data_IF_544983239250
#
_entry.id   IF_544983239250
#
_cell.length_a   1.000
_cell.length_b   1.000
_cell.length_c   1.000
_cell.angle_alpha   90.00
_cell.angle_beta   90.00
_cell.angle_gamma   90.00
#
_symmetry.space_group_name_H-M   'P 1'
#
loop_
_entity.id
_entity.type
_entity.pdbx_description
1 polymer ?
#
# COMPACT_ATOMS: atom_id res chain seq x y z
N UNK A 1 23.18 11.35 -11.68
CA UNK A 1 22.58 10.49 -10.80
C UNK A 1 21.45 11.52 -9.67
N UNK A 2 21.41 12.11 -8.94
CA UNK A 2 20.19 12.82 -8.23
C UNK A 2 18.97 13.00 -8.99
N UNK A 3 19.50 13.66 -10.30
CA UNK A 3 18.04 13.88 -10.97
C UNK A 3 17.61 13.12 -11.87
N UNK A 4 18.61 11.79 -12.42
CA UNK A 4 17.84 10.55 -13.02
C UNK A 4 17.20 9.84 -12.00
N UNK A 5 17.18 9.78 -10.95
CA UNK A 5 16.64 9.48 -9.68
C UNK A 5 15.16 9.81 -9.29
N UNK A 6 15.43 11.11 -9.71
CA UNK A 6 14.14 11.94 -9.67
C UNK A 6 12.83 11.78 -10.84
N UNK A 7 13.74 11.82 -11.97
CA UNK A 7 12.80 11.61 -13.25
C UNK A 7 12.26 10.15 -13.33
N UNK A 8 13.02 9.59 -13.00
CA UNK A 8 12.74 7.53 -12.91
C UNK A 8 11.68 7.78 -11.82
N UNK A 9 11.52 8.12 -10.21
CA UNK A 9 10.12 8.04 -9.05
C UNK A 9 8.96 8.75 -9.76
N UNK A 10 9.38 10.01 -10.59
CA UNK A 10 8.27 10.85 -11.58
C UNK A 10 7.55 9.56 -12.81
N UNK A 11 8.16 8.88 -13.27
CA UNK A 11 7.76 8.11 -14.71
C UNK A 11 6.88 6.56 -13.93
N UNK A 12 7.65 6.21 -12.48
CA UNK A 12 6.99 5.59 -11.61
C UNK A 12 5.37 6.04 -11.22
N UNK A 13 5.51 6.43 -10.77
CA UNK A 13 4.11 7.71 -10.05
C UNK A 13 3.49 7.63 -11.16
N UNK A 14 3.78 8.22 -12.35
CA UNK A 14 2.82 8.40 -13.55
C UNK A 14 1.80 6.90 -14.10
N UNK A 15 2.82 5.95 -14.09
CA UNK A 15 2.86 4.38 -14.56
C UNK A 15 1.77 3.88 -13.44
N UNK A 16 1.72 4.33 -12.27
CA UNK A 16 1.28 3.66 -11.25
C UNK A 16 -0.31 4.56 -10.66
N UNK A 17 -0.41 5.44 -10.53
CA UNK A 17 -1.62 6.66 -11.07
C UNK A 17 -2.56 6.24 -12.15
N UNK A 18 -1.89 5.80 -13.46
CA UNK A 18 -2.84 5.30 -14.75
C UNK A 18 -3.37 4.09 -14.47
N UNK A 19 -2.39 3.27 -13.70
CA UNK A 19 -2.86 1.80 -13.08
C UNK A 19 -3.75 1.75 -12.10
N UNK A 20 -3.82 2.59 -10.85
CA UNK A 20 -4.91 2.95 -9.71
C UNK A 20 -5.91 3.22 -10.23
N UNK A 21 -5.93 4.23 -11.18
CA UNK A 21 -6.84 4.52 -11.70
C UNK A 21 -8.05 3.92 -13.08
N UNK A 22 -7.43 2.41 -13.46
CA UNK A 22 -8.16 1.80 -14.19
C UNK A 22 -9.11 -0.05 -12.97
N UNK A 23 -7.98 0.48 -12.13
CA UNK A 23 -8.30 -0.90 -10.95
C UNK A 23 -8.50 -0.65 -9.66
N UNK A 24 -9.83 0.26 -9.58
CA UNK A 24 -10.69 0.69 -8.80
C UNK A 24 -11.39 -0.68 -8.20
N UNK A 25 -12.57 -0.24 -7.05
CA UNK A 25 -12.73 -1.05 -6.17
C UNK A 25 -14.20 -1.42 -7.16
N UNK A 26 -14.43 -0.70 -7.97
CA UNK A 26 -16.19 -0.85 -9.10
C UNK A 26 -15.11 -2.02 -9.84
N UNK A 27 -13.80 -1.44 -10.29
CA UNK A 27 -13.78 -3.06 -11.38
C UNK A 27 -13.26 -4.43 -11.09
N UNK A 28 -12.49 -3.66 -9.93
CA UNK A 28 -12.60 -5.51 -8.59
C UNK A 28 -13.85 -5.98 -8.55
N UNK A 29 -15.26 -5.60 -8.57
CA UNK A 29 -16.37 -6.40 -8.00
C UNK A 29 -16.92 -6.81 -10.08
N UNK A 30 -16.97 -6.08 -10.70
CA UNK A 30 -16.85 -6.16 -12.18
C UNK A 30 -15.75 -7.66 -12.53
N UNK A 31 -14.32 -8.11 -12.47
CA UNK A 31 -14.07 -8.88 -12.61
C UNK A 31 -14.24 -10.13 -11.96
N UNK A 32 -14.83 -9.90 -10.86
CA UNK A 32 -15.54 -11.13 -9.80
C UNK A 32 -16.67 -11.32 -10.60
N UNK A 33 -17.36 -10.59 -10.39
CA UNK A 33 -18.53 -10.90 -11.19
C UNK A 33 -18.51 -12.00 -12.34
N UNK A 34 -17.82 -11.61 -13.48
CA UNK A 34 -17.12 -12.11 -14.64
C UNK A 34 -16.74 -13.10 -14.81
N UNK A 35 -16.11 -13.73 -13.51
CA UNK A 35 -15.04 -14.77 -13.25
C UNK A 35 -13.55 -14.62 -13.85
N UNK A 36 -13.16 -13.56 -14.05
CA UNK A 36 -12.22 -13.08 -14.74
C UNK A 36 -10.86 -13.16 -14.04
N UNK A 37 -11.25 -13.31 -13.19
CA UNK A 37 -10.05 -13.64 -12.04
C UNK A 37 -10.52 -14.62 -10.65
N UNK A 38 -10.13 -15.93 -10.82
CA UNK A 38 -10.10 -17.23 -10.69
C UNK A 38 -9.27 -17.65 -9.38
N UNK A 39 -8.53 -17.01 -9.00
CA UNK A 39 -7.54 -17.53 -8.04
C UNK A 39 -7.63 -16.33 -6.85
N UNK A 40 -7.71 -16.63 -5.53
CA UNK A 40 -7.44 -15.53 -4.25
C UNK A 40 -6.17 -15.27 -4.35
N UNK A 41 -5.27 -15.76 -4.51
CA UNK A 41 -3.64 -15.45 -4.85
C UNK A 41 -3.65 -14.54 -6.12
N UNK A 42 -4.50 -14.67 -7.11
CA UNK A 42 -4.30 -12.89 -7.87
C UNK A 42 -4.51 -11.65 -6.96
N UNK A 43 -5.79 -12.25 -6.20
CA UNK A 43 -5.98 -10.28 -5.67
C UNK A 43 -4.63 -10.39 -4.61
N UNK A 44 -3.92 -11.14 -4.12
CA UNK A 44 -3.25 -11.16 -3.24
C UNK A 44 -1.92 -10.65 -3.88
N UNK A 45 -1.39 -10.99 -5.24
CA UNK A 45 -0.73 -10.32 -5.79
C UNK A 45 -0.82 -8.92 -6.07
N UNK A 46 -2.42 -8.88 -6.58
CA UNK A 46 -2.76 -6.85 -7.07
C UNK A 46 -2.69 -6.71 -5.49
N UNK A 47 -2.55 -6.90 -4.52
CA UNK A 47 -2.82 -5.91 -2.90
C UNK A 47 -1.83 -5.53 -2.50
N UNK A 48 -0.64 -6.47 -3.02
CA UNK A 48 0.86 -5.60 -1.83
C UNK A 48 1.71 -7.17 -3.39
N UNK A 49 2.46 -6.24 -3.84
CA UNK A 49 4.12 -6.39 -4.42
C UNK A 49 4.87 -5.67 -4.48
N UNK A 50 5.92 -5.97 -5.35
CA UNK A 50 7.51 -5.76 -5.95
C UNK A 50 7.00 -4.94 -7.40
N UNK A 51 7.17 -3.86 -7.25
CA UNK A 51 7.41 -2.64 -8.43
C UNK A 51 8.43 -2.30 -8.59
N UNK A 52 9.28 -3.29 -9.47
CA UNK A 52 10.54 -3.00 -9.74
C UNK A 52 11.56 -2.32 -8.81
N UNK A 53 13.01 -3.11 -9.02
CA UNK A 53 13.88 -3.08 -8.20
C UNK A 53 13.46 -2.72 -6.42
N UNK A 54 13.19 -1.62 -5.64
CA UNK A 54 13.10 -1.76 -4.46
C UNK A 54 11.73 -0.39 -4.35
N UNK A 55 10.92 -0.68 -5.45
CA UNK A 55 9.52 -0.47 -4.72
C UNK A 55 8.45 -1.43 -4.80
N UNK A 56 7.61 -0.91 -3.13
CA UNK A 56 6.67 -1.61 -3.18
C UNK A 56 5.64 -1.00 -3.25
N UNK A 57 4.43 -1.55 -3.46
CA UNK A 57 2.62 -1.50 -4.09
C UNK A 57 2.02 -1.36 -3.37
N UNK A 58 1.39 -0.88 -2.16
CA UNK A 58 -0.32 -1.30 -1.70
C UNK A 58 -1.07 -0.97 -2.27
N UNK A 59 -2.06 -1.55 -2.33
CA UNK A 59 -3.34 -1.20 -3.50
C UNK A 59 -4.60 -1.51 -2.80
N UNK A 60 -4.83 -0.86 -1.72
CA UNK A 60 -5.82 -0.46 -0.53
C UNK A 60 -7.31 -1.04 -1.10
N UNK A 61 -7.23 -1.01 -2.63
CA UNK A 61 -8.54 -1.46 -3.23
C UNK A 61 -9.11 -2.96 -3.46
N UNK A 62 -7.93 -3.43 -3.35
CA UNK A 62 -7.78 -5.06 -3.25
C UNK A 62 -7.42 -5.42 -2.33
N UNK A 63 -6.85 -5.06 -1.06
CA UNK A 63 -6.63 -5.18 0.21
C UNK A 63 -8.11 -5.17 1.02
N UNK A 64 -9.01 -4.09 1.10
CA UNK A 64 -10.55 -3.91 1.52
C UNK A 64 -11.38 -5.28 0.54
N UNK A 65 -11.11 -5.49 0.02
CA UNK A 65 -11.82 -6.45 -1.06
C UNK A 65 -11.81 -7.74 -0.72
N UNK A 66 -10.43 -8.07 -0.35
CA UNK A 66 -9.68 -9.47 0.27
C UNK A 66 -10.37 -9.28 1.87
N UNK A 67 -10.31 -8.32 2.70
CA UNK A 67 -10.78 -8.47 3.99
C UNK A 67 -12.17 -7.83 4.44
N UNK A 68 -13.14 -7.54 2.99
CA UNK A 68 -13.96 -7.49 3.48
C UNK A 68 -14.86 -8.36 2.60
N UNK A 69 -14.13 -10.24 2.02
CA UNK A 69 -14.77 -10.90 1.81
C UNK A 69 -14.62 -12.15 2.38
N UNK A 70 -13.35 -11.71 3.58
CA UNK A 70 -12.67 -12.67 4.34
C UNK A 70 -11.93 -13.41 3.96
N UNK A 71 -11.52 -13.98 2.64
CA UNK A 71 -10.81 -14.16 1.68
C UNK A 71 -9.61 -15.32 2.62
N UNK A 72 -8.48 -14.34 3.65
CA UNK A 72 -7.75 -14.44 4.10
C UNK A 72 -8.15 -13.75 5.31
N UNK A 73 -7.22 -14.74 6.86
CA UNK A 73 -6.92 -13.79 8.30
C UNK A 73 -6.63 -12.83 8.01
N UNK A 74 -6.58 -12.11 8.71
CA UNK A 74 -5.60 -10.69 9.26
C UNK A 74 -4.06 -11.41 9.25
N UNK A 75 -4.09 -12.06 10.03
CA UNK A 75 -2.49 -12.58 10.32
C UNK A 75 -1.72 -13.29 9.08
N UNK A 76 -2.43 -13.84 8.37
CA UNK A 76 -2.32 -14.14 6.62
C UNK A 76 -1.41 -13.31 6.22
N UNK A 77 -2.78 -12.32 6.04
CA UNK A 77 -2.53 -10.84 4.88
C UNK A 77 -1.45 -9.92 5.69
N UNK A 78 -1.33 -10.12 7.10
CA UNK A 78 0.06 -8.97 7.28
C UNK A 78 1.65 -10.04 7.00
N UNK A 79 1.45 -10.97 7.20
CA UNK A 79 2.70 -11.85 6.98
C UNK A 79 3.06 -12.11 5.37
N UNK A 80 1.90 -12.12 4.79
CA UNK A 80 2.14 -12.04 3.30
C UNK A 80 3.05 -10.36 2.83
N UNK A 81 2.54 -9.53 3.56
CA UNK A 81 2.97 -8.66 2.85
C UNK A 81 4.20 -8.06 4.37
N UNK A 82 4.49 -8.28 4.50
CA UNK A 82 5.62 -8.62 5.36
C UNK A 82 7.10 -9.46 4.52
N UNK A 83 6.46 -10.30 4.02
CA UNK A 83 7.17 -11.27 3.10
C UNK A 83 7.46 -10.49 1.83
N UNK A 84 6.85 -9.75 1.11
CA UNK A 84 6.90 -8.91 0.49
C UNK A 84 8.27 -7.72 0.47
N UNK A 85 8.07 -7.36 1.84
CA UNK A 85 9.14 -5.99 2.62
C UNK A 85 10.37 -6.87 2.78
N UNK A 86 10.31 -8.27 3.54
CA UNK A 86 11.16 -9.11 3.68
C UNK A 86 12.02 -9.09 2.71
N UNK A 87 11.79 -9.71 1.51
CA UNK A 87 12.46 -10.02 0.42
C UNK A 87 13.18 -8.55 -0.14
N UNK A 88 12.54 -7.89 -0.39
CA UNK A 88 13.06 -5.94 -0.90
C UNK A 88 14.48 -5.79 -0.31
N UNK A 89 14.09 -6.07 1.17
CA UNK A 89 15.52 -5.30 2.01
C UNK A 89 16.42 -6.76 1.79
N UNK A 90 16.15 -7.63 1.51
CA UNK A 90 17.27 -8.62 1.31
C UNK A 90 17.85 -8.41 0.20
N UNK A 91 17.56 -7.81 -0.81
CA UNK A 91 18.81 -7.31 -2.05
C UNK A 91 18.71 -5.23 -1.92
N UNK A 92 18.10 -4.52 -1.46
CA UNK A 92 17.86 -3.63 -1.29
C UNK A 92 18.12 -2.42 0.06
N UNK A 93 19.01 -1.46 0.21
CA UNK A 93 19.26 -1.54 1.39
C UNK A 93 17.91 -0.43 2.13
N UNK A 94 17.22 0.30 1.44
CA UNK A 94 16.03 1.08 1.31
C UNK A 94 14.96 0.46 0.50
N UNK A 95 13.87 0.64 0.99
CA UNK A 95 12.24 0.80 -0.20
C UNK A 95 11.72 1.93 -0.36
N UNK A 96 11.08 2.25 -1.52
CA UNK A 96 10.34 2.94 -1.52
C UNK A 96 8.90 2.77 -1.33
N UNK A 97 7.48 2.99 -0.59
CA UNK A 97 6.38 2.30 -0.79
C UNK A 97 5.22 3.48 -1.72
N UNK A 98 4.79 2.69 -2.60
CA UNK A 98 3.70 3.22 -2.81
C UNK A 98 2.13 2.82 -2.60
N UNK A 99 1.29 3.42 -1.84
CA UNK A 99 -0.06 3.63 -1.33
C UNK A 99 -1.52 4.06 -2.33
N UNK A 100 -1.84 3.39 -2.78
CA UNK A 100 -3.41 3.10 -3.51
C UNK A 100 -4.19 3.32 -2.07
N UNK A 101 -4.81 4.99 -1.66
CA UNK A 101 -5.69 4.88 -0.89
C UNK A 101 -7.41 4.55 -1.41
N UNK A 102 -7.30 5.22 -2.71
CA UNK A 102 -8.74 4.96 -3.40
C UNK A 102 -9.68 4.12 -2.57
N UNK A 103 -10.80 4.60 -1.90
CA UNK A 103 -11.94 3.98 -1.72
C UNK A 103 -11.92 4.13 0.09
N UNK A 104 -10.85 4.29 0.19
CA UNK A 104 -10.55 4.42 2.02
C UNK A 104 -11.77 5.50 2.89
N UNK A 105 -12.46 4.85 3.55
CA UNK A 105 -13.72 5.33 4.25
C UNK A 105 -13.46 5.44 5.78
N UNK A 106 -14.13 6.47 6.55
CA UNK A 106 -14.26 6.38 8.23
C UNK A 106 -14.32 4.96 8.70
N UNK A 107 -15.67 4.11 8.06
CA UNK A 107 -16.29 2.65 8.17
C UNK A 107 -14.75 1.86 8.21
N UNK A 108 -14.03 2.04 7.66
CA UNK A 108 -12.80 0.89 7.41
C UNK A 108 -11.87 1.51 8.47
N UNK A 109 -11.58 2.50 8.49
CA UNK A 109 -10.62 2.85 9.49
C UNK A 109 -10.96 2.40 11.06
N UNK A 110 -12.06 2.43 11.28
CA UNK A 110 -12.63 1.75 12.79
C UNK A 110 -12.28 0.61 12.57
N UNK A 111 -13.34 -0.21 11.59
CA UNK A 111 -13.10 -1.75 11.33
C UNK A 111 -12.11 -2.89 11.41
N UNK A 112 -10.80 -1.86 10.62
CA UNK A 112 -9.65 -2.54 10.46
C UNK A 112 -8.41 -1.63 10.96
N UNK A 113 -9.54 -0.90 12.41
CA UNK A 113 -8.37 -0.24 13.18
C UNK A 113 -7.14 -0.78 13.99
N UNK A 114 -7.28 -2.98 14.38
CA UNK A 114 -6.41 -3.24 14.91
C UNK A 114 -5.19 -3.80 13.68
N UNK A 115 -5.96 -3.91 12.58
CA UNK A 115 -4.51 -4.61 11.65
C UNK A 115 -4.00 -2.91 11.10
N UNK A 116 -4.27 -1.77 10.67
CA UNK A 116 -3.81 -0.87 10.93
C UNK A 116 -2.64 -0.50 11.73
N UNK A 117 -2.32 -0.75 13.06
CA UNK A 117 -2.05 -0.68 14.01
C UNK A 117 -1.15 -1.73 14.49
N UNK A 118 -1.46 -3.07 13.71
CA UNK A 118 -0.59 -4.48 13.99
C UNK A 118 0.64 -4.10 12.90
N UNK A 119 0.08 -3.49 11.32
CA UNK A 119 0.97 -3.69 10.52
C UNK A 119 1.94 -2.26 10.80
N UNK A 120 1.91 -1.22 11.12
CA UNK A 120 2.79 -0.46 11.48
C UNK A 120 3.16 -0.62 12.71
N UNK A 121 2.97 -1.27 13.40
CA UNK A 121 3.77 -1.30 14.80
C UNK A 121 5.16 -2.86 14.71
N UNK A 122 4.94 -3.89 13.55
CA UNK A 122 5.31 -4.70 12.99
C UNK A 122 6.60 -3.95 11.50
N UNK A 123 6.09 -3.41 10.85
CA UNK A 123 6.94 -2.53 10.27
C UNK A 123 8.28 -1.92 10.76
N UNK A 124 7.52 -1.23 12.08
CA UNK A 124 8.63 -0.48 12.97
C UNK A 124 9.67 -0.79 13.36
N UNK A 125 8.95 -2.24 13.90
CA UNK A 125 10.12 -3.46 14.53
C UNK A 125 11.14 -4.32 13.68
N UNK A 126 10.45 -4.46 12.42
CA UNK A 126 11.26 -4.85 11.52
C UNK A 126 12.38 -4.63 10.61
N UNK A 127 11.78 -3.45 10.06
CA UNK A 127 12.23 -2.56 8.94
C UNK A 127 12.73 -1.17 9.47
N UNK A 128 13.05 -1.10 10.62
CA UNK A 128 13.93 0.76 11.25
C UNK A 128 14.80 1.45 10.39
N UNK A 129 14.13 2.76 10.10
CA UNK A 129 14.85 2.98 8.89
C UNK A 129 14.88 2.95 7.85
N UNK A 130 14.55 1.78 7.23
CA UNK A 130 14.59 1.32 5.68
C UNK A 130 13.40 2.44 4.89
N UNK A 131 12.58 2.44 5.17
CA UNK A 131 11.97 3.28 4.23
C UNK A 131 12.51 4.56 3.92
N UNK A 132 12.74 4.59 2.35
CA UNK A 132 13.18 5.90 1.43
C UNK A 132 11.74 6.94 1.60
N UNK A 133 11.14 6.91 0.88
CA UNK A 133 9.48 7.49 1.13
C UNK A 133 8.46 6.52 0.73
N UNK A 134 7.42 7.31 0.85
CA UNK A 134 5.76 6.84 0.98
C UNK A 134 5.32 7.51 0.17
N UNK A 135 5.09 7.22 -1.64
CA UNK A 135 3.89 8.19 -1.89
C UNK A 135 2.61 7.10 -1.66
N UNK A 136 1.57 8.34 -1.01
CA UNK A 136 0.00 7.79 -1.02
C UNK A 136 -0.72 8.30 -2.07
N UNK A 137 -0.98 7.52 -2.89
CA UNK A 137 -2.39 8.02 -4.57
C UNK A 137 -3.63 7.98 -3.91
N UNK A 138 -4.12 8.70 -4.69
CA UNK A 138 -5.57 8.76 -4.71
C UNK A 138 -5.97 8.82 -2.93
N UNK A 139 -5.51 9.64 -2.04
CA UNK A 139 -6.02 10.06 -0.75
C UNK A 139 -7.41 10.73 -0.48
N UNK A 140 -8.28 10.09 0.30
CA UNK A 140 -9.54 10.66 0.27
C UNK A 140 -9.19 11.51 1.71
N UNK A 141 -9.84 12.50 1.50
CA UNK A 141 -9.82 13.43 2.74
C UNK A 141 -9.99 12.94 4.22
N UNK A 142 -10.48 11.89 4.25
CA UNK A 142 -10.29 10.91 5.82
C UNK A 142 -8.96 10.15 6.08
N UNK A 143 -8.41 10.44 4.99
CA UNK A 143 -6.69 10.14 4.86
C UNK A 143 -6.14 10.71 5.86
N UNK A 144 -6.29 11.95 6.50
CA UNK A 144 -5.80 12.43 7.52
C UNK A 144 -6.19 12.20 8.60
N UNK A 145 -7.29 11.34 9.06
CA UNK A 145 -7.51 10.58 10.05
C UNK A 145 -6.80 9.33 10.34
N UNK A 146 -6.65 8.87 9.24
CA UNK A 146 -5.36 7.68 9.43
C UNK A 146 -3.85 7.83 9.70
N UNK A 147 -3.97 8.85 8.80
CA UNK A 147 -2.37 9.86 9.20
C UNK A 147 -2.17 10.20 10.70
N UNK A 148 -3.44 10.98 11.17
CA UNK A 148 -3.27 11.15 12.44
C UNK A 148 -3.25 9.57 13.46
N UNK A 149 -3.99 8.52 13.04
CA UNK A 149 -3.53 6.99 13.94
C UNK A 149 -2.30 6.70 13.42
N UNK A 150 -1.71 7.04 12.81
CA UNK A 150 -0.32 5.87 12.05
C UNK A 150 0.41 7.19 13.17
N UNK A 151 0.08 8.11 13.16
CA UNK A 151 1.34 8.75 14.09
C UNK A 151 1.62 8.59 15.81
N UNK A 152 0.06 8.14 15.84
CA UNK A 152 1.01 7.15 17.57
C UNK A 152 1.72 6.30 17.60
N UNK A 153 1.98 5.92 16.30
CA UNK A 153 2.81 3.83 16.51
C UNK A 153 4.12 4.56 15.49
N UNK A 154 4.05 5.38 14.66
CA UNK A 154 5.34 5.47 13.58
C UNK A 154 6.09 6.87 14.07
N UNK A 155 7.48 7.05 13.97
CA UNK A 155 8.28 8.00 14.41
C UNK A 155 8.05 9.22 13.34
N UNK A 156 8.88 10.58 14.16
CA UNK A 156 8.26 11.41 13.19
C UNK A 156 9.05 11.59 12.00
N UNK A 157 10.48 10.89 11.88
CA UNK A 157 10.97 10.95 10.69
C UNK A 157 10.37 9.93 9.99
N UNK A 158 9.83 8.60 10.38
CA UNK A 158 9.30 7.88 9.12
C UNK A 158 8.08 8.60 8.59
N UNK A 159 7.17 9.24 9.26
CA UNK A 159 6.18 10.59 8.67
C UNK A 159 6.43 11.51 7.99
N UNK A 160 7.50 12.17 8.38
CA UNK A 160 8.17 12.94 7.30
C UNK A 160 8.80 12.56 5.67
N UNK A 161 8.86 11.63 5.63
CA UNK A 161 8.81 10.65 4.25
C UNK A 161 7.35 10.42 3.33
N UNK A 162 6.47 10.53 4.47
CA UNK A 162 5.17 10.40 3.50
C UNK A 162 4.94 11.60 2.66
N UNK A 163 4.20 11.35 1.29
CA UNK A 163 3.85 12.38 0.77
C UNK A 163 2.33 12.16 -0.54
N UNK A 164 1.82 12.99 -0.35
CA UNK A 164 0.29 12.88 -1.00
C UNK A 164 0.62 13.01 -2.54
N UNK A 165 0.59 12.13 -3.44
CA UNK A 165 0.42 12.32 -4.91
C UNK A 165 -0.73 13.03 -5.35
N UNK A 166 -0.55 14.30 -5.66
CA UNK A 166 -1.43 15.16 -6.08
C UNK A 166 -1.10 15.28 -7.67
N UNK A 167 -1.43 14.28 -8.84
CA UNK A 167 -1.78 15.06 -9.99
C UNK A 167 -2.68 15.30 -10.58
N UNK A 168 -2.22 16.42 -10.51
CA UNK A 168 -3.51 17.30 -11.38
C UNK A 168 -3.65 16.91 -13.52
#
# INVERSE_FOLDING_TARGET
MEVENRMMNINYQIELNHYFSKNDYKHIKMIVQQNRMTSDEDFLKKACYLYKENHIVINYSYLKWIMKNGVYTNEFLIEYIMNVFKETVMYHKHFILHINSNHLTMMDIDKYYLFIKNISLIMKESFPNKLDKCFVYNAPFIFSKLFSILSVFIDKATLQKIQIVDLD
#
